data_IF_151385419125
#
_entry.id   IF_151385419125
#
_cell.length_a   1.000
_cell.length_b   1.000
_cell.length_c   1.000
_cell.angle_alpha   90.00
_cell.angle_beta   90.00
_cell.angle_gamma   90.00
#
_symmetry.space_group_name_H-M   'P 1'
#
loop_
_entity.id
_entity.type
_entity.pdbx_description
1 polymer ?
#
# COMPACT_ATOMS: atom_id res chain seq x y z
N UNK A 1 -62.21 -11.30 -11.62
CA UNK A 1 -61.78 -13.17 -11.71
C UNK A 1 -61.61 -13.27 -10.06
N UNK A 2 -62.37 -14.69 -9.53
CA UNK A 2 -61.98 -14.49 -8.10
C UNK A 2 -60.63 -14.82 -8.09
N UNK A 3 -59.33 -14.75 -6.84
CA UNK A 3 -58.43 -15.09 -6.67
C UNK A 3 -57.80 -16.24 -6.38
N UNK A 4 -57.85 -17.35 -7.11
CA UNK A 4 -57.84 -18.86 -6.78
C UNK A 4 -56.35 -19.06 -6.89
N UNK A 5 -55.35 -19.67 -6.61
CA UNK A 5 -54.22 -20.42 -6.53
C UNK A 5 -54.07 -21.36 -7.48
N UNK A 6 -53.50 -21.28 -8.00
CA UNK A 6 -53.23 -22.44 -9.59
C UNK A 6 -52.23 -23.30 -9.02
N UNK A 7 -52.02 -24.42 -8.69
CA UNK A 7 -50.98 -25.45 -8.27
C UNK A 7 -50.89 -26.95 -9.17
N UNK A 8 -49.92 -27.51 -8.97
CA UNK A 8 -49.91 -28.89 -9.53
C UNK A 8 -49.35 -28.80 -10.81
N UNK A 9 -48.54 -27.34 -11.63
CA UNK A 9 -48.66 -27.38 -13.20
C UNK A 9 -46.56 -28.31 -13.38
N UNK A 10 -46.68 -28.65 -14.24
CA UNK A 10 -45.49 -29.66 -14.58
C UNK A 10 -44.30 -28.30 -14.73
N UNK A 11 -42.93 -29.10 -14.90
CA UNK A 11 -41.92 -27.61 -15.16
C UNK A 11 -42.03 -27.45 -16.50
N UNK A 12 -42.36 -26.28 -17.02
CA UNK A 12 -42.45 -25.56 -18.50
C UNK A 12 -40.97 -25.96 -19.21
N UNK A 13 -41.17 -26.29 -20.22
CA UNK A 13 -40.08 -27.00 -21.16
C UNK A 13 -40.06 -26.15 -23.03
N UNK A 14 -41.06 -25.62 -23.29
CA UNK A 14 -41.60 -25.14 -24.06
C UNK A 14 -42.11 -23.67 -24.36
N UNK A 15 -41.36 -22.83 -25.00
CA UNK A 15 -41.26 -21.28 -24.52
C UNK A 15 -42.95 -20.99 -24.75
N UNK A 16 -44.38 -21.90 -24.79
CA UNK A 16 -45.84 -21.33 -24.50
C UNK A 16 -46.23 -22.01 -23.02
N UNK A 17 -45.05 -22.75 -22.43
CA UNK A 17 -45.59 -23.36 -21.13
C UNK A 17 -46.01 -22.13 -20.04
N UNK A 18 -47.10 -22.50 -19.31
CA UNK A 18 -47.11 -21.69 -18.45
C UNK A 18 -46.06 -21.43 -17.10
N UNK A 19 -45.00 -20.41 -16.77
CA UNK A 19 -44.31 -20.25 -16.08
C UNK A 19 -44.86 -20.92 -14.49
N UNK A 20 -44.36 -21.57 -13.93
CA UNK A 20 -44.12 -21.73 -12.16
C UNK A 20 -43.39 -20.60 -11.91
N UNK A 21 -43.82 -20.06 -10.48
CA UNK A 21 -42.34 -19.68 -9.45
C UNK A 21 -41.36 -19.99 -9.17
N UNK A 22 -41.34 -21.16 -8.99
CA UNK A 22 -40.31 -22.40 -9.02
C UNK A 22 -39.60 -21.98 -10.00
N UNK A 23 -39.69 -22.03 -11.02
CA UNK A 23 -39.26 -22.05 -13.04
C UNK A 23 -38.44 -20.76 -12.55
N UNK A 24 -39.04 -19.65 -12.92
CA UNK A 24 -39.16 -18.05 -13.21
C UNK A 24 -37.90 -18.44 -11.95
N UNK A 25 -37.91 -18.21 -10.68
CA UNK A 25 -36.83 -18.14 -9.65
C UNK A 25 -36.00 -18.81 -9.95
N UNK A 26 -35.94 -20.23 -10.96
CA UNK A 26 -34.56 -21.11 -10.96
C UNK A 26 -34.14 -20.65 -11.97
N UNK A 27 -34.43 -20.12 -12.98
CA UNK A 27 -34.18 -19.70 -14.47
C UNK A 27 -33.47 -18.13 -14.16
N UNK A 28 -33.97 -17.48 -13.28
CA UNK A 28 -32.93 -16.19 -13.14
C UNK A 28 -31.55 -16.21 -12.13
N UNK A 29 -30.96 -17.16 -11.82
CA UNK A 29 -29.82 -17.05 -12.18
C UNK A 29 -28.87 -18.26 -11.55
N UNK A 30 -29.72 -19.80 -12.04
CA UNK A 30 -29.70 -21.12 -11.81
C UNK A 30 -29.21 -21.31 -10.03
N UNK A 31 -30.15 -20.62 -9.26
CA UNK A 31 -30.19 -21.27 -7.80
C UNK A 31 -31.83 -21.69 -7.71
N UNK A 32 -31.48 -22.85 -6.63
CA UNK A 32 -32.62 -23.66 -6.40
C UNK A 32 -32.91 -22.89 -5.27
N UNK A 33 -34.04 -21.97 -4.65
CA UNK A 33 -34.45 -21.03 -4.09
C UNK A 33 -35.12 -22.12 -2.95
N UNK A 34 -34.36 -22.08 -1.31
CA UNK A 34 -35.35 -22.24 -0.76
C UNK A 34 -35.81 -21.23 0.75
N UNK A 35 -36.96 -21.97 1.05
CA UNK A 35 -36.97 -21.49 2.25
C UNK A 35 -36.53 -20.86 3.63
N UNK A 36 -36.63 -20.22 4.40
CA UNK A 36 -35.32 -19.62 5.00
C UNK A 36 -35.40 -20.53 5.88
N UNK A 37 -33.99 -20.36 6.37
CA UNK A 37 -33.59 -21.42 8.34
C UNK A 37 -33.48 -20.39 9.14
N UNK A 38 -33.94 -20.51 10.21
CA UNK A 38 -33.65 -20.04 11.47
C UNK A 38 -32.02 -19.68 11.62
N UNK A 39 -31.30 -20.90 11.52
CA UNK A 39 -29.67 -20.60 12.29
C UNK A 39 -29.20 -22.18 11.62
N UNK A 40 -27.88 -22.19 11.89
CA UNK A 40 -26.68 -23.01 11.34
C UNK A 40 -26.19 -23.76 12.52
N UNK A 41 -26.57 -24.99 12.53
CA UNK A 41 -26.39 -25.70 13.91
C UNK A 41 -25.87 -26.72 13.48
N UNK A 42 -24.93 -27.84 14.95
CA UNK A 42 -24.72 -28.76 14.78
C UNK A 42 -25.18 -29.90 15.63
N UNK A 43 -25.88 -29.15 16.37
CA UNK A 43 -26.81 -30.06 17.24
C UNK A 43 -28.60 -29.36 17.41
N UNK A 44 -29.76 -30.40 17.20
CA UNK A 44 -30.87 -30.17 17.15
C UNK A 44 -31.10 -28.97 18.61
N UNK A 45 -32.23 -28.07 18.69
CA UNK A 45 -32.69 -27.53 19.39
C UNK A 45 -33.11 -27.88 20.12
N UNK A 46 -33.30 -28.29 21.67
CA UNK A 46 -34.27 -28.86 22.68
C UNK A 46 -35.65 -28.74 22.34
N UNK A 47 -36.20 -27.57 22.14
CA UNK A 47 -37.71 -27.31 21.99
C UNK A 47 -38.17 -26.74 20.93
N UNK A 48 -37.91 -27.30 19.64
CA UNK A 48 -38.51 -27.08 18.20
C UNK A 48 -39.79 -26.90 17.98
N UNK A 49 -40.34 -25.94 17.27
CA UNK A 49 -41.71 -25.65 16.96
C UNK A 49 -41.90 -26.16 15.44
N UNK A 50 -43.09 -26.35 14.96
CA UNK A 50 -42.99 -27.38 13.84
C UNK A 50 -43.17 -25.94 12.69
N UNK A 51 -42.49 -26.30 11.72
CA UNK A 51 -41.93 -25.77 10.68
C UNK A 51 -40.95 -24.77 10.95
N UNK A 52 -39.90 -25.20 11.98
CA UNK A 52 -38.77 -25.08 12.17
C UNK A 52 -37.82 -25.13 11.51
N UNK A 53 -37.01 -24.29 10.74
CA UNK A 53 -36.31 -24.72 9.70
C UNK A 53 -34.52 -24.48 10.47
N UNK A 54 -33.64 -25.69 10.02
CA UNK A 54 -31.91 -25.33 10.79
C UNK A 54 -31.13 -25.60 9.21
N UNK A 55 -29.81 -25.01 8.61
CA UNK A 55 -28.84 -25.85 8.25
C UNK A 55 -27.79 -26.34 9.22
N UNK A 56 -27.58 -27.79 8.66
CA UNK A 56 -27.40 -28.58 9.88
C UNK A 56 -25.41 -28.60 9.32
N UNK A 57 -24.86 -28.25 10.48
CA UNK A 57 -23.28 -28.19 9.60
C UNK A 57 -22.35 -29.21 10.16
N UNK A 58 -21.23 -29.19 9.96
CA UNK A 58 -20.19 -30.31 10.24
C UNK A 58 -20.48 -31.01 11.57
N UNK A 59 -20.11 -32.04 11.74
CA UNK A 59 -19.89 -32.81 13.40
C UNK A 59 -21.43 -32.94 13.82
N UNK A 60 -22.53 -33.07 13.05
CA UNK A 60 -23.73 -32.87 13.71
C UNK A 60 -23.82 -34.15 14.37
N UNK A 61 -24.99 -34.22 15.57
CA UNK A 61 -25.02 -34.80 16.90
C UNK A 61 -26.37 -35.05 16.79
N UNK A 62 -26.86 -35.83 18.14
CA UNK A 62 -28.37 -36.15 18.12
C UNK A 62 -29.11 -36.67 16.88
N UNK A 63 -30.42 -36.45 16.78
CA UNK A 63 -31.43 -36.69 15.90
C UNK A 63 -30.35 -35.96 14.78
N UNK A 64 -29.57 -35.33 14.49
CA UNK A 64 -28.99 -34.83 13.63
C UNK A 64 -28.08 -35.27 12.59
N UNK A 65 -27.05 -36.62 13.39
CA UNK A 65 -25.73 -36.74 13.44
C UNK A 65 -26.37 -38.04 12.14
N UNK A 66 -25.23 -37.30 11.02
CA UNK A 66 -25.25 -38.07 9.61
C UNK A 66 -25.90 -37.43 8.25
N UNK A 67 -27.07 -36.11 8.68
CA UNK A 67 -27.55 -35.12 8.05
C UNK A 67 -26.81 -34.43 7.94
N UNK A 68 -25.41 -33.91 7.76
CA UNK A 68 -24.14 -32.65 7.43
C UNK A 68 -24.90 -32.45 6.51
N UNK A 69 -25.15 -31.10 6.17
CA UNK A 69 -25.22 -30.04 4.80
C UNK A 69 -26.55 -30.41 4.73
N UNK A 70 -27.63 -31.59 5.44
CA UNK A 70 -29.11 -31.07 4.90
C UNK A 70 -29.48 -30.04 5.59
N UNK A 71 -30.66 -29.57 4.99
CA UNK A 71 -31.98 -28.54 5.89
C UNK A 71 -32.21 -29.55 6.56
N UNK A 72 -33.01 -29.34 7.91
CA UNK A 72 -33.39 -29.90 8.66
C UNK A 72 -34.83 -28.95 9.54
N UNK A 73 -36.18 -29.86 8.92
CA UNK A 73 -37.33 -29.05 9.43
C UNK A 73 -38.29 -29.82 10.24
N UNK A 74 -39.04 -29.40 11.22
CA UNK A 74 -39.35 -30.22 11.97
C UNK A 74 -40.75 -30.00 12.10
N UNK A 75 -41.21 -31.30 11.85
CA UNK A 75 -42.62 -30.97 11.07
C UNK A 75 -43.72 -31.39 11.92
N UNK A 76 -43.31 -31.09 13.63
CA UNK A 76 -43.95 -31.42 14.78
C UNK A 76 -43.73 -32.92 15.80
N UNK A 77 -43.25 -33.60 15.07
CA UNK A 77 -42.24 -34.96 15.85
C UNK A 77 -41.44 -35.66 15.56
N UNK A 78 -41.18 -35.26 14.30
CA UNK A 78 -39.66 -35.67 13.22
C UNK A 78 -39.29 -34.69 12.86
N UNK A 79 -37.50 -34.66 12.68
CA UNK A 79 -36.72 -34.13 12.05
C UNK A 79 -36.80 -34.39 10.27
N UNK A 80 -37.47 -33.57 9.52
CA UNK A 80 -37.67 -33.93 8.13
C UNK A 80 -36.30 -33.65 7.21
N UNK A 81 -35.46 -34.32 6.86
CA UNK A 81 -34.46 -33.85 6.28
C UNK A 81 -34.38 -33.33 4.20
N UNK A 82 -33.83 -32.72 4.11
CA UNK A 82 -33.56 -32.26 2.73
C UNK A 82 -32.20 -32.30 2.65
N UNK A 83 -31.79 -33.27 1.49
CA UNK A 83 -30.33 -33.13 0.81
C UNK A 83 -30.15 -32.39 -0.28
N UNK A 84 -29.51 -30.64 -0.20
CA UNK A 84 -28.83 -30.33 -1.03
C UNK A 84 -28.69 -30.64 -2.08
N UNK A 85 -29.23 -30.18 -3.08
CA UNK A 85 -28.72 -30.17 -4.99
C UNK A 85 -27.32 -28.78 -5.36
N UNK A 86 -26.70 -29.27 -5.77
CA UNK A 86 -26.28 -28.14 -6.44
C UNK A 86 -27.23 -26.61 -7.38
N UNK A 87 -26.50 -25.89 -6.95
CA UNK A 87 -27.30 -24.55 -7.17
C UNK A 87 -28.42 -24.23 -5.51
N UNK A 88 -28.98 -25.05 -4.96
CA UNK A 88 -29.68 -25.09 -3.75
C UNK A 88 -29.26 -23.54 -2.85
N UNK A 89 -29.93 -22.36 -2.75
CA UNK A 89 -29.77 -21.31 -2.24
C UNK A 89 -30.77 -20.84 -0.81
N UNK A 90 -30.60 -20.79 0.56
CA UNK A 90 -30.68 -20.35 1.92
C UNK A 90 -30.69 -18.97 2.32
N UNK A 91 -31.35 -18.37 2.67
CA UNK A 91 -31.71 -17.56 3.67
C UNK A 91 -30.88 -18.00 5.08
N UNK A 92 -30.02 -17.78 5.71
CA UNK A 92 -29.98 -17.90 7.27
C UNK A 92 -30.41 -16.78 8.47
N UNK A 93 -30.90 -16.57 8.99
CA UNK A 93 -31.82 -15.72 9.90
C UNK A 93 -30.60 -15.32 10.52
N UNK A 94 -30.35 -15.83 11.83
CA UNK A 94 -29.59 -15.39 12.62
C UNK A 94 -28.09 -15.05 12.08
N UNK A 95 -27.54 -15.65 11.41
CA UNK A 95 -26.67 -15.07 10.46
C UNK A 95 -26.40 -13.49 9.42
N UNK A 96 -28.20 -13.80 9.01
CA UNK A 96 -28.06 -12.47 8.21
C UNK A 96 -27.70 -12.58 6.69
N UNK A 97 -27.26 -13.79 6.39
CA UNK A 97 -26.97 -13.91 5.51
C UNK A 97 -27.02 -15.03 4.55
N UNK A 98 -27.22 -14.76 2.99
CA UNK A 98 -27.70 -15.83 2.09
C UNK A 98 -26.44 -16.75 2.08
N UNK A 99 -26.85 -18.12 1.80
CA UNK A 99 -26.03 -19.16 1.06
C UNK A 99 -25.85 -20.05 0.32
N UNK A 100 -25.04 -20.55 -0.64
CA UNK A 100 -25.45 -21.70 -1.71
C UNK A 100 -24.86 -23.19 -1.98
N UNK A 101 -25.14 -24.19 -2.45
CA UNK A 101 -24.92 -25.08 -2.47
C UNK A 101 -23.96 -25.30 -3.44
N UNK A 102 -22.73 -25.32 -3.50
CA UNK A 102 -21.82 -25.49 -4.98
C UNK A 102 -21.77 -26.88 -5.29
N UNK A 103 -22.52 -27.77 -4.51
CA UNK A 103 -22.44 -29.28 -4.98
C UNK A 103 -21.43 -30.37 -3.89
N UNK A 104 -20.71 -29.27 -3.47
CA UNK A 104 -20.27 -29.63 -2.28
C UNK A 104 -19.89 -29.47 -0.80
N UNK A 105 -20.24 -28.36 -0.79
CA UNK A 105 -20.37 -27.40 0.71
C UNK A 105 -21.09 -26.49 0.20
N UNK A 106 -21.56 -25.93 1.30
CA UNK A 106 -22.23 -24.49 1.39
C UNK A 106 -21.53 -23.15 1.56
N UNK A 107 -21.38 -22.34 0.35
CA UNK A 107 -20.61 -20.98 0.38
C UNK A 107 -21.70 -19.67 0.81
N UNK A 108 -21.01 -18.66 1.25
CA UNK A 108 -21.77 -17.71 1.05
C UNK A 108 -22.08 -16.67 -0.18
N UNK A 109 -22.89 -16.77 -0.37
CA UNK A 109 -23.76 -15.46 -1.58
C UNK A 109 -23.03 -14.46 -2.02
N UNK A 110 -22.39 -14.77 -3.21
CA UNK A 110 -21.24 -13.62 -3.32
C UNK A 110 -19.97 -14.12 -3.68
N UNK A 111 -19.54 -15.30 -3.24
CA UNK A 111 -18.37 -15.95 -3.30
C UNK A 111 -18.53 -17.25 -4.27
N UNK A 112 -19.97 -17.32 -5.02
CA UNK A 112 -19.90 -18.66 -5.67
C UNK A 112 -19.81 -17.57 -7.18
N UNK A 113 -19.75 -16.57 -7.23
CA UNK A 113 -20.29 -15.70 -8.42
C UNK A 113 -18.41 -14.72 -8.49
N UNK A 114 -17.54 -14.83 -9.18
CA UNK A 114 -16.08 -14.36 -9.55
C UNK A 114 -16.88 -13.10 -10.58
N UNK A 115 -16.32 -11.77 -9.06
CA UNK A 115 -16.12 -10.80 -9.44
C UNK A 115 -16.03 -10.34 -10.83
N UNK A 116 -15.53 -10.99 -11.55
CA UNK A 116 -14.87 -11.04 -12.57
C UNK A 116 -16.11 -11.26 -14.00
N UNK A 117 -16.62 -12.03 -13.67
CA UNK A 117 -17.71 -12.45 -14.78
C UNK A 117 -19.02 -11.45 -14.62
N UNK A 118 -19.34 -10.46 -13.55
CA UNK A 118 -20.33 -10.11 -13.49
C UNK A 118 -20.90 -8.60 -14.87
N UNK A 119 -19.13 -8.59 -15.17
CA UNK A 119 -19.42 -7.48 -16.44
C UNK A 119 -18.22 -7.69 -17.29
N UNK A 120 -17.89 -8.82 -17.21
CA UNK A 120 -16.42 -9.71 -18.29
C UNK A 120 -15.55 -8.32 -18.03
N UNK A 121 -15.39 -8.30 -16.73
CA UNK A 121 -14.71 -6.92 -16.10
C UNK A 121 -13.80 -7.99 -14.63
N UNK A 122 -12.38 -8.20 -15.03
CA UNK A 122 -12.00 -9.41 -14.12
C UNK A 122 -11.68 -8.33 -13.17
N UNK A 123 -11.60 -9.31 -11.52
CA UNK A 123 -11.43 -9.14 -10.21
C UNK A 123 -10.67 -7.68 -10.10
N UNK A 124 -9.68 -7.55 -10.37
CA UNK A 124 -8.73 -6.07 -10.38
C UNK A 124 -8.63 -4.97 -11.47
N UNK A 125 -9.89 -4.90 -12.11
CA UNK A 125 -10.53 -3.85 -13.19
C UNK A 125 -11.29 -2.62 -12.67
N UNK A 126 -11.52 -3.02 -11.70
CA UNK A 126 -12.02 -1.49 -10.89
C UNK A 126 -10.84 -0.21 -10.59
N UNK A 127 -11.10 0.59 -12.06
CA UNK A 127 -10.37 2.07 -11.36
C UNK A 127 -10.32 2.91 -9.87
N UNK A 128 -11.10 2.24 -9.07
CA UNK A 128 -11.08 2.73 -7.80
C UNK A 128 -10.36 2.18 -6.71
N UNK A 129 -9.81 0.71 -7.44
CA UNK A 129 -8.74 0.06 -6.23
C UNK A 129 -7.28 0.07 -6.65
N UNK A 130 -6.99 1.31 -6.06
CA UNK A 130 -5.02 1.78 -6.06
C UNK A 130 -4.51 0.76 -5.26
N UNK A 131 -4.75 -0.84 -5.40
CA UNK A 131 -4.04 -1.73 -4.52
C UNK A 131 -2.67 -1.43 -4.53
N UNK A 132 -1.68 -1.77 -3.67
CA UNK A 132 -0.94 -1.33 -3.49
C UNK A 132 0.48 -1.84 -4.77
N UNK A 133 0.04 -2.90 -4.91
CA UNK A 133 0.95 -3.84 -6.06
C UNK A 133 0.56 -3.19 -7.55
N UNK A 134 -0.31 -2.09 -8.01
CA UNK A 134 -0.89 -1.43 -8.92
C UNK A 134 -0.21 -0.34 -8.64
N UNK A 135 0.12 0.55 -8.08
CA UNK A 135 0.83 1.71 -7.90
C UNK A 135 2.09 1.60 -8.77
N UNK A 136 2.56 0.36 -9.35
CA UNK A 136 3.80 0.50 -9.73
C UNK A 136 3.98 -0.25 -11.35
N UNK A 137 2.63 0.11 -11.81
CA UNK A 137 2.91 -0.27 -13.48
C UNK A 137 2.50 1.30 -14.01
N UNK A 138 3.76 1.28 -14.95
CA UNK A 138 4.12 2.71 -15.71
C UNK A 138 3.13 2.62 -16.55
N UNK A 139 2.42 1.64 -17.32
CA UNK A 139 1.47 1.53 -18.09
C UNK A 139 -0.08 2.34 -18.00
N UNK A 140 -0.28 3.01 -16.84
CA UNK A 140 -1.53 4.17 -16.16
C UNK A 140 -1.18 5.36 -16.05
N UNK A 141 0.49 5.60 -15.62
CA UNK A 141 0.80 6.78 -15.31
C UNK A 141 1.79 7.36 -16.72
N UNK A 142 1.48 8.15 -17.86
CA UNK A 142 2.04 8.87 -18.66
C UNK A 142 3.22 9.57 -18.10
N UNK A 143 4.27 8.72 -18.22
CA UNK A 143 5.33 9.36 -17.72
C UNK A 143 5.80 11.32 -17.56
N UNK A 144 5.81 11.57 -16.39
CA UNK A 144 5.79 12.69 -15.83
C UNK A 144 6.18 13.73 -14.68
N UNK A 145 5.10 12.97 -13.80
CA UNK A 145 4.45 13.75 -12.22
C UNK A 145 4.84 12.94 -11.37
N UNK A 146 5.01 11.51 -10.44
CA UNK A 146 4.91 11.07 -9.84
C UNK A 146 6.17 10.80 -9.09
N UNK A 147 6.85 12.02 -8.57
CA UNK A 147 7.77 12.02 -7.43
C UNK A 147 7.68 10.78 -6.30
N UNK A 148 9.24 9.89 -7.35
CA UNK A 148 8.91 8.76 -6.48
C UNK A 148 9.71 9.07 -4.77
N UNK A 149 8.66 8.43 -3.78
CA UNK A 149 8.71 9.19 -2.38
C UNK A 149 9.65 7.65 -1.84
N UNK A 150 9.52 6.81 -2.90
CA UNK A 150 10.88 5.24 -2.73
C UNK A 150 12.12 5.82 -3.20
N UNK A 151 12.04 7.11 -4.03
CA UNK A 151 13.59 7.28 -3.96
C UNK A 151 14.38 7.99 -2.56
N UNK A 152 13.81 7.53 -1.44
CA UNK A 152 14.45 8.27 -0.64
C UNK A 152 16.19 8.90 -0.87
N UNK A 153 16.79 8.12 -2.12
CA UNK A 153 18.06 8.05 -2.40
C UNK A 153 18.28 9.82 -3.64
N UNK A 154 16.87 10.08 -3.82
CA UNK A 154 17.09 11.34 -3.75
C UNK A 154 16.86 13.17 -3.70
N UNK A 155 16.12 12.56 -2.10
CA UNK A 155 16.42 13.57 -0.97
C UNK A 155 17.19 13.41 -0.26
N UNK A 156 18.53 12.53 -0.20
CA UNK A 156 19.59 12.71 0.75
C UNK A 156 20.50 14.09 -0.17
N UNK A 157 20.84 14.72 0.80
CA UNK A 157 21.11 16.07 0.00
C UNK A 157 22.17 16.11 -0.82
N UNK A 158 21.79 16.57 -1.90
CA UNK A 158 22.73 16.77 -3.10
C UNK A 158 24.13 16.96 -2.97
N UNK A 159 25.34 15.90 -2.93
CA UNK A 159 26.74 16.43 -2.66
C UNK A 159 27.41 17.92 -3.69
N UNK A 160 27.71 18.99 -3.19
CA UNK A 160 27.98 20.21 -3.84
C UNK A 160 28.89 20.02 -5.19
N UNK A 161 29.48 18.93 -5.11
CA UNK A 161 30.05 18.65 -6.87
C UNK A 161 28.57 18.48 -7.63
N UNK A 162 27.65 18.48 -7.65
CA UNK A 162 26.28 18.32 -8.44
C UNK A 162 25.84 19.34 -8.92
N UNK A 163 26.03 20.51 -8.48
CA UNK A 163 26.28 22.51 -8.89
C UNK A 163 27.18 22.25 -10.06
N UNK A 164 27.21 22.35 -11.26
CA UNK A 164 27.95 22.53 -12.32
C UNK A 164 28.64 24.25 -12.08
N UNK A 165 29.61 24.07 -12.09
CA UNK A 165 30.50 25.66 -11.71
C UNK A 165 30.85 26.19 -10.40
N UNK A 166 30.57 24.98 -9.14
CA UNK A 166 30.61 25.25 -7.90
C UNK A 166 31.48 24.03 -7.16
N UNK A 167 32.54 24.48 -6.35
CA UNK A 167 33.96 23.75 -6.03
C UNK A 167 33.64 23.94 -4.28
N UNK A 168 34.59 23.44 -3.58
CA UNK A 168 34.38 23.53 -2.25
C UNK A 168 34.90 25.06 -1.60
N UNK A 169 35.30 25.78 -2.47
CA UNK A 169 35.69 27.25 -2.11
C UNK A 169 35.01 28.16 -2.56
N UNK A 170 33.83 27.98 -2.93
CA UNK A 170 32.50 28.99 -3.32
C UNK A 170 31.63 29.27 -2.20
N UNK A 171 32.20 28.85 -1.19
CA UNK A 171 31.34 29.19 0.31
C UNK A 171 31.83 29.78 1.01
N UNK A 172 32.99 30.82 0.52
CA UNK A 172 33.79 31.77 1.28
C UNK A 172 32.74 33.19 0.68
N UNK A 173 32.28 33.96 1.61
CA UNK A 173 31.84 35.02 1.70
C UNK A 173 33.03 36.07 0.48
N UNK A 174 33.12 36.27 -0.42
CA UNK A 174 33.96 37.05 -0.83
C UNK A 174 33.89 38.56 0.01
N UNK A 175 34.26 39.22 0.60
CA UNK A 175 34.28 40.67 0.73
C UNK A 175 35.51 41.39 0.53
N UNK A 176 36.05 41.37 -0.86
CA UNK A 176 36.86 41.90 -1.67
C UNK A 176 38.18 41.61 -1.96
N UNK A 177 39.30 42.09 -2.20
CA UNK A 177 40.86 41.67 -2.57
C UNK A 177 42.03 41.79 -1.45
N UNK A 178 40.89 42.20 -0.62
CA UNK A 178 42.28 42.54 0.56
C UNK A 178 41.62 42.11 2.35
N UNK A 179 41.26 40.80 1.95
CA UNK A 179 41.25 40.37 3.12
C UNK A 179 42.57 39.60 4.18
N UNK A 180 43.07 40.55 4.92
CA UNK A 180 43.96 40.35 5.77
C UNK A 180 43.25 38.98 6.51
N UNK A 181 44.37 38.06 6.53
CA UNK A 181 43.88 36.82 6.75
C UNK A 181 44.25 36.92 8.54
N UNK A 182 42.92 36.78 9.75
CA UNK A 182 43.41 36.62 11.06
C UNK A 182 43.77 35.00 11.18
N UNK A 183 45.15 35.37 11.53
CA UNK A 183 45.85 34.16 12.00
C UNK A 183 46.51 33.21 11.03
N UNK A 184 46.24 33.14 9.95
CA UNK A 184 46.62 32.12 9.28
C UNK A 184 48.50 32.28 8.63
N UNK A 185 49.02 33.69 8.93
CA UNK A 185 50.09 34.09 8.37
C UNK A 185 51.11 34.37 9.68
N UNK A 186 51.62 33.76 10.91
CA UNK A 186 51.95 33.32 11.73
C UNK A 186 52.57 32.10 11.59
N UNK A 187 53.98 32.61 11.06
CA UNK A 187 55.40 31.31 10.27
C UNK A 187 56.31 31.38 11.29
N UNK A 188 57.11 30.25 11.44
CA UNK A 188 58.29 30.02 12.22
C UNK A 188 59.15 29.84 11.77
N UNK A 189 59.08 30.19 10.21
CA UNK A 189 60.01 31.07 9.26
C UNK A 189 59.70 31.12 8.02
N UNK A 190 59.91 32.33 7.32
CA UNK A 190 59.69 33.04 6.06
C UNK A 190 59.68 32.20 4.90
N UNK A 191 59.03 32.10 4.33
CA UNK A 191 58.82 31.61 2.82
C UNK A 191 60.02 32.36 1.92
N UNK A 192 60.65 31.52 0.96
CA UNK A 192 61.78 32.47 0.20
C UNK A 192 60.79 33.52 -0.44
N UNK A 193 61.38 34.72 -0.48
CA UNK A 193 60.60 36.47 -0.99
C UNK A 193 60.67 36.18 -2.82
N UNK A 194 59.56 35.80 -3.13
CA UNK A 194 59.35 35.68 -4.81
C UNK A 194 58.32 36.96 -5.26
N UNK A 195 57.75 36.70 -6.88
CA UNK A 195 56.50 37.49 -7.37
C UNK A 195 55.50 37.25 -6.34
N UNK A 196 54.85 35.92 -6.35
CA UNK A 196 54.21 35.48 -5.44
C UNK A 196 53.67 36.02 -4.45
N UNK A 197 54.40 36.53 -3.66
CA UNK A 197 54.10 37.10 -2.56
C UNK A 197 54.61 38.50 -2.14
N UNK A 198 54.66 38.92 -3.14
CA UNK A 198 54.78 40.53 -3.56
C UNK A 198 53.77 41.79 -2.73
N UNK A 199 53.84 42.30 -2.03
CA UNK A 199 53.29 42.68 -1.15
C UNK A 199 52.27 42.55 0.43
N UNK A 200 52.43 41.35 0.00
CA UNK A 200 51.93 40.42 1.55
C UNK A 200 52.86 40.72 3.07
N UNK A 201 52.01 40.84 3.62
CA UNK A 201 52.06 41.02 5.20
C UNK A 201 52.81 39.46 5.90
N UNK A 202 53.32 39.20 6.62
CA UNK A 202 53.90 38.20 7.35
C UNK A 202 53.81 38.05 8.40
N UNK A 203 53.67 37.16 9.40
CA UNK A 203 54.05 37.44 10.67
C UNK A 203 54.98 36.21 11.19
N UNK A 204 56.05 36.92 11.72
CA UNK A 204 57.18 35.37 12.13
C UNK A 204 57.16 35.12 13.57
N UNK A 205 56.83 34.12 14.08
CA UNK A 205 57.29 33.74 15.67
C UNK A 205 58.43 32.99 15.57
N UNK A 206 59.63 32.39 15.85
CA UNK A 206 60.42 31.78 15.30
C UNK A 206 60.51 30.30 16.86
N UNK A 207 59.22 30.56 17.76
CA UNK A 207 59.32 29.64 18.79
C UNK A 207 58.47 30.30 19.58
N UNK A 208 57.81 29.06 20.58
CA UNK A 208 56.71 29.75 21.97
C UNK A 208 57.60 30.63 22.52
N UNK A 209 57.17 31.96 23.42
CA UNK A 209 57.85 32.67 23.93
C UNK A 209 58.96 33.72 23.37
N UNK A 210 59.10 33.69 21.93
CA UNK A 210 59.89 34.54 21.47
C UNK A 210 58.67 35.88 20.80
N UNK A 211 58.91 37.01 20.54
CA UNK A 211 58.77 38.52 19.85
C UNK A 211 58.34 37.98 18.77
N UNK A 212 57.37 38.46 18.18
CA UNK A 212 56.24 38.72 16.99
C UNK A 212 57.55 39.68 16.14
N UNK A 213 57.91 39.18 14.74
CA UNK A 213 58.17 40.27 13.60
C UNK A 213 57.43 40.25 12.82
N UNK A 214 56.79 41.23 12.42
CA UNK A 214 56.56 42.07 11.00
C UNK A 214 57.07 42.35 9.97
N UNK A 215 56.68 41.47 8.99
CA UNK A 215 57.27 41.81 7.45
C UNK A 215 56.61 42.03 6.58
N UNK A 216 56.93 42.47 5.24
CA UNK A 216 56.10 43.00 3.87
C UNK A 216 57.27 42.76 3.04
N UNK A 217 56.78 41.75 2.28
CA UNK A 217 58.13 41.42 1.03
C UNK A 217 57.69 42.37 -0.01
N UNK A 218 59.06 43.10 -0.29
CA UNK A 218 59.36 44.19 -1.56
C UNK A 218 59.73 43.65 -2.89
N UNK A 219 59.74 44.25 -3.92
CA UNK A 219 60.82 44.20 -4.92
C UNK A 219 61.55 44.86 -4.91
N UNK A 220 62.83 44.68 -4.49
CA UNK A 220 64.12 45.11 -4.56
C UNK A 220 65.16 45.71 -5.85
N UNK A 221 64.37 44.80 -6.97
CA UNK A 221 65.18 45.21 -8.20
C UNK A 221 64.34 44.27 -9.30
N UNK A 222 64.32 44.22 -10.55
CA UNK A 222 63.62 43.65 -11.87
C UNK A 222 62.97 42.59 -11.60
N UNK A 223 63.86 41.47 -10.82
CA UNK A 223 63.43 40.15 -10.37
C UNK A 223 64.08 40.04 -8.81
N UNK A 224 63.88 40.73 -8.34
CA UNK A 224 65.12 40.78 -6.81
C UNK A 224 63.81 40.65 -5.89
N UNK A 225 63.35 39.90 -4.49
CA UNK A 225 62.39 39.96 -4.37
C UNK A 225 63.26 40.02 -2.58
N UNK A 226 62.67 40.31 -1.51
CA UNK A 226 63.18 40.52 0.23
C UNK A 226 62.19 40.82 0.80
N UNK A 227 62.07 40.06 2.25
CA UNK A 227 61.19 40.63 3.29
C UNK A 227 62.14 41.45 4.01
N UNK A 228 61.36 42.69 4.03
CA UNK A 228 61.68 43.62 5.04
C UNK A 228 60.82 43.20 6.77
N UNK A 229 61.58 43.84 7.72
CA UNK A 229 61.15 43.85 8.85
C UNK A 229 60.57 45.17 9.07
N UNK A 230 59.27 45.17 9.14
CA UNK A 230 58.71 46.82 9.22
C UNK A 230 58.05 46.73 11.33
N UNK A 231 58.23 45.89 11.81
CA UNK A 231 57.61 45.87 13.44
C UNK A 231 58.17 44.62 13.99
N UNK A 232 58.38 44.88 15.52
CA UNK A 232 58.75 43.31 16.43
C UNK A 232 57.95 43.98 17.20
N UNK A 233 57.41 43.26 18.37
CA UNK A 233 56.63 42.65 19.47
C UNK A 233 57.51 43.43 20.58
N UNK A 234 57.11 44.17 22.01
CA UNK A 234 58.08 44.55 22.71
C UNK A 234 57.68 43.50 24.00
#
# INVERSE_FOLDING_TARGET
MNSQKISGLATPVAGSDAATKDHVDSVVQGLDWQPSVLDELDTPPGSPTTGDRYLVIATATGDWAGHEDDIAEWDGSVWAFTTPNKGFAVWVEEVGSQKSYNGTIWILFGTTIDHGNLLGLGDDDHAQYLNITRHDVTDRHSLGTVVPHDALASLTEKEHGSLTGVGPSDHHVKTGNYEVFGLTEEVTSLPAAAAGNLGRFMRERTGAGQATKIFMCVQNSADGYEWIQIGIST
#
